data_IF_220717739570
#
_entry.id   IF_220717739570
#
_cell.length_a   1.000
_cell.length_b   1.000
_cell.length_c   1.000
_cell.angle_alpha   90.00
_cell.angle_beta   90.00
_cell.angle_gamma   90.00
#
_symmetry.space_group_name_H-M   'P 1'
#
loop_
_entity.id
_entity.type
_entity.pdbx_description
1 polymer ?
#
# COMPACT_ATOMS: atom_id res chain seq x y z
N UNK A 1 2.80 -20.17 -0.80
CA UNK A 1 3.88 -19.92 -0.09
C UNK A 1 4.47 -18.45 -0.72
N UNK A 2 4.64 -18.61 -1.46
CA UNK A 2 5.48 -17.05 -2.34
C UNK A 2 4.84 -15.76 -2.05
N UNK A 3 3.72 -15.78 -2.55
CA UNK A 3 2.83 -14.81 -2.00
C UNK A 3 2.58 -14.10 -0.56
N UNK A 4 2.48 -14.28 0.12
CA UNK A 4 2.58 -14.43 1.73
C UNK A 4 4.05 -13.73 2.04
N UNK A 5 5.26 -14.73 1.71
CA UNK A 5 6.13 -13.98 1.90
C UNK A 5 6.86 -12.57 1.24
N UNK A 6 6.20 -12.70 0.05
CA UNK A 6 6.30 -11.36 -1.03
C UNK A 6 5.86 -10.02 0.38
N UNK A 7 4.48 -10.51 0.00
CA UNK A 7 3.56 -9.55 0.90
C UNK A 7 4.34 -9.18 2.06
N UNK A 8 5.01 -9.86 3.33
CA UNK A 8 5.76 -10.07 4.42
C UNK A 8 7.00 -8.97 4.51
N UNK A 9 7.72 -9.54 3.16
CA UNK A 9 8.83 -8.66 2.67
C UNK A 9 8.83 -7.49 2.49
N UNK A 10 7.70 -7.14 1.57
CA UNK A 10 7.55 -5.79 0.80
C UNK A 10 7.22 -4.68 2.61
N UNK A 11 6.11 -4.98 3.04
CA UNK A 11 5.55 -4.77 4.33
C UNK A 11 6.86 -4.54 5.08
N UNK A 12 7.37 -5.20 5.52
CA UNK A 12 8.99 -5.17 6.44
C UNK A 12 9.88 -4.25 5.96
N UNK A 13 10.05 -4.04 4.57
CA UNK A 13 10.66 -2.90 3.94
C UNK A 13 10.19 -1.35 3.42
N UNK A 14 8.62 -1.94 3.43
CA UNK A 14 8.04 -0.21 3.46
C UNK A 14 7.70 -0.09 5.29
N UNK A 15 7.81 -0.62 6.26
CA UNK A 15 7.71 -0.32 7.66
C UNK A 15 9.20 -0.19 8.12
N UNK A 16 10.34 -0.81 7.70
CA UNK A 16 11.47 -0.57 8.12
C UNK A 16 11.76 0.85 7.66
N UNK A 17 11.68 1.25 5.97
CA UNK A 17 11.48 2.66 5.73
C UNK A 17 10.91 3.66 6.39
N UNK A 18 9.35 3.31 6.76
CA UNK A 18 8.78 4.06 7.88
C UNK A 18 9.25 4.57 8.84
N UNK A 19 9.80 3.38 9.39
CA UNK A 19 10.78 3.78 11.00
C UNK A 19 11.86 4.45 10.90
N UNK A 20 12.80 4.65 9.87
CA UNK A 20 13.69 5.37 9.38
C UNK A 20 13.22 7.28 8.99
N UNK A 21 12.19 7.05 8.39
CA UNK A 21 11.93 7.97 8.32
C UNK A 21 11.19 8.60 9.45
N UNK A 22 10.51 7.80 10.16
CA UNK A 22 10.29 8.55 11.39
C UNK A 22 10.89 8.58 12.61
N UNK A 23 11.89 8.57 12.79
CA UNK A 23 13.23 8.81 13.35
C UNK A 23 13.54 10.04 12.60
N UNK A 24 13.64 10.28 12.04
CA UNK A 24 14.22 11.42 11.09
C UNK A 24 13.23 12.40 10.88
N UNK A 25 12.33 12.49 10.87
CA UNK A 25 10.96 13.64 10.84
C UNK A 25 10.98 14.42 11.99
N UNK A 26 11.26 13.51 12.61
CA UNK A 26 10.63 14.36 14.26
C UNK A 26 12.12 15.46 14.16
N UNK A 27 13.06 15.65 13.75
CA UNK A 27 13.35 17.14 13.57
C UNK A 27 13.44 17.64 12.40
N UNK A 28 12.73 17.92 11.69
CA UNK A 28 12.27 18.66 10.82
C UNK A 28 10.79 19.40 10.70
N UNK A 29 10.86 20.61 10.22
CA UNK A 29 9.64 21.33 10.41
C UNK A 29 7.84 21.20 10.23
N UNK A 30 7.34 21.74 11.40
CA UNK A 30 5.96 21.39 11.79
C UNK A 30 4.59 21.53 10.28
N UNK A 31 5.59 22.12 9.37
CA UNK A 31 4.82 22.06 8.31
C UNK A 31 4.50 20.98 6.70
N UNK A 32 5.43 20.34 7.05
CA UNK A 32 5.98 19.49 6.15
C UNK A 32 5.21 17.68 6.67
N UNK A 33 5.48 17.51 8.48
CA UNK A 33 4.57 16.97 8.36
C UNK A 33 2.82 16.41 8.17
N UNK A 34 2.16 17.58 7.70
CA UNK A 34 1.10 17.34 7.50
C UNK A 34 0.82 16.24 6.16
N UNK A 35 1.42 16.96 5.01
CA UNK A 35 0.90 15.88 3.45
C UNK A 35 1.60 14.85 3.80
N UNK A 36 2.93 14.87 4.54
CA UNK A 36 3.72 13.34 4.51
C UNK A 36 2.52 12.47 5.13
N UNK A 37 2.33 12.71 6.86
CA UNK A 37 1.46 11.56 6.92
C UNK A 37 0.38 11.43 6.78
N UNK A 38 -0.48 12.35 5.66
CA UNK A 38 -1.38 11.49 4.67
C UNK A 38 -1.08 10.86 3.91
N UNK A 39 -0.07 10.99 3.28
CA UNK A 39 0.37 10.54 1.81
C UNK A 39 0.71 8.95 2.32
N UNK A 40 1.39 8.86 3.45
CA UNK A 40 1.95 7.68 4.20
C UNK A 40 1.40 7.13 4.55
N UNK A 41 -0.03 7.20 5.11
CA UNK A 41 -0.87 6.77 5.69
C UNK A 41 -2.15 6.08 4.63
N UNK A 42 -2.26 6.83 3.84
CA UNK A 42 -3.20 6.72 2.31
C UNK A 42 -2.36 5.60 1.88
N UNK A 43 -1.05 5.34 1.56
CA UNK A 43 -1.01 4.63 0.35
C UNK A 43 -0.37 2.94 1.83
N UNK A 44 -0.04 3.12 2.36
CA UNK A 44 0.06 2.41 3.40
C UNK A 44 -1.07 1.87 3.66
N UNK A 45 -2.36 2.39 4.13
CA UNK A 45 -3.55 1.60 4.12
C UNK A 45 -4.21 0.93 2.59
N UNK A 46 -4.10 1.41 1.82
CA UNK A 46 -4.17 0.91 0.58
C UNK A 46 -3.10 -0.03 0.23
N UNK A 47 -2.50 -0.20 0.22
CA UNK A 47 -1.74 -1.26 -0.51
C UNK A 47 -1.89 -2.70 1.07
N UNK A 48 -1.66 -2.23 1.95
CA UNK A 48 -2.27 -3.30 2.80
C UNK A 48 -4.07 -4.14 2.63
N UNK A 49 -4.57 -3.18 2.37
CA UNK A 49 -6.18 -3.74 2.00
C UNK A 49 -5.79 -4.58 0.41
N UNK A 50 -5.10 -3.90 -0.08
CA UNK A 50 -5.22 -4.99 -1.54
C UNK A 50 -4.58 -6.04 -1.38
N UNK A 51 -3.33 -5.99 -0.61
CA UNK A 51 -2.40 -7.48 -0.43
C UNK A 51 -3.29 -8.16 0.28
N UNK A 52 -4.07 -7.68 1.21
CA UNK A 52 -4.84 -8.89 2.11
C UNK A 52 -6.13 -9.49 1.52
N UNK A 53 -6.91 -8.48 0.54
CA UNK A 53 -8.13 -9.31 0.07
C UNK A 53 -7.58 -10.28 -0.82
N UNK A 54 -6.56 -10.19 -1.79
CA UNK A 54 -5.80 -11.32 -2.34
C UNK A 54 -5.75 -12.33 -1.61
N UNK A 55 -5.27 -12.50 -0.35
CA UNK A 55 -5.03 -13.87 0.62
C UNK A 55 -6.38 -14.19 1.25
N UNK A 56 -7.02 -13.02 1.80
CA UNK A 56 -8.58 -13.80 2.35
C UNK A 56 -9.80 -13.79 1.64
N UNK A 57 -10.06 -13.21 0.41
CA UNK A 57 -10.51 -13.21 -0.34
C UNK A 57 -11.89 -12.91 0.27
N UNK A 58 -11.91 -11.70 1.09
CA UNK A 58 -13.17 -11.03 1.90
C UNK A 58 -12.76 -9.60 1.61
N UNK A 59 -13.80 -9.23 1.49
CA UNK A 59 -13.49 -7.41 0.89
C UNK A 59 -13.80 -6.99 2.11
N UNK A 60 -14.74 -7.22 3.01
CA UNK A 60 -14.72 -6.60 4.40
C UNK A 60 -13.79 -6.79 5.52
N UNK A 61 -13.13 -7.78 5.71
CA UNK A 61 -11.58 -8.42 6.47
C UNK A 61 -10.90 -7.54 5.52
N UNK A 62 -10.44 -7.61 4.52
CA UNK A 62 -9.78 -6.57 4.16
C UNK A 62 -9.35 -5.11 3.97
N UNK A 63 -10.56 -4.85 3.94
CA UNK A 63 -11.04 -3.26 4.16
C UNK A 63 -10.61 -2.74 5.74
N UNK A 64 -11.27 -3.51 6.83
CA UNK A 64 -10.86 -3.40 8.40
C UNK A 64 -9.22 -3.74 8.85
N UNK A 65 -8.64 -4.67 8.00
CA UNK A 65 -7.16 -4.45 8.65
C UNK A 65 -6.14 -3.47 7.37
N UNK A 66 -6.92 -2.99 6.20
CA UNK A 66 -6.24 -2.17 5.63
C UNK A 66 -6.34 -0.66 6.49
N UNK A 67 -7.79 -0.46 7.15
CA UNK A 67 -8.06 1.06 8.00
C UNK A 67 -7.20 0.74 9.59
N UNK A 68 -6.93 -0.86 9.69
CA UNK A 68 -6.30 -0.59 11.40
C UNK A 68 -4.98 -0.46 11.11
N UNK A 69 -4.66 -0.96 10.17
CA UNK A 69 -2.91 -1.16 9.63
C UNK A 69 -2.77 0.62 9.36
N UNK A 70 -3.31 1.13 8.74
CA UNK A 70 -3.32 2.62 8.53
C UNK A 70 -3.45 3.76 9.99
N UNK A 71 -4.28 3.45 10.88
CA UNK A 71 -4.34 3.80 11.84
C UNK A 71 -2.92 3.45 12.82
N UNK A 72 -2.80 2.20 13.13
CA UNK A 72 -1.50 1.96 13.39
C UNK A 72 -0.39 2.91 13.32
N UNK A 73 0.00 2.90 11.71
CA UNK A 73 0.82 4.44 10.92
C UNK A 73 0.86 5.34 11.42
N UNK A 74 -0.43 5.85 11.81
CA UNK A 74 -0.42 7.56 12.19
C UNK A 74 -0.33 7.14 13.94
N UNK A 75 -0.49 6.36 14.58
CA UNK A 75 0.07 6.27 15.53
C UNK A 75 1.44 6.17 15.97
N UNK A 76 2.18 5.41 15.17
CA UNK A 76 3.29 5.28 15.64
C UNK A 76 4.36 6.67 14.73
N UNK A 77 3.43 7.50 13.92
CA UNK A 77 4.06 9.02 13.89
C UNK A 77 3.65 10.18 14.64
N UNK A 78 3.40 9.80 15.73
CA UNK A 78 3.23 10.55 16.61
C UNK A 78 2.80 11.55 16.32
N UNK A 79 1.89 12.20 15.53
CA UNK A 79 1.72 13.85 15.47
C UNK A 79 1.19 14.42 16.40
N UNK A 80 2.36 15.57 16.91
CA UNK A 80 2.00 16.67 17.69
C UNK A 80 0.19 16.88 18.37
N UNK A 81 -0.02 17.29 17.01
CA UNK A 81 -1.50 17.58 17.10
C UNK A 81 -2.79 17.25 16.68
N UNK A 82 -4.21 17.27 17.22
CA UNK A 82 -5.19 16.58 16.59
C UNK A 82 -5.79 16.51 15.69
N UNK A 83 -5.69 17.64 14.89
CA UNK A 83 -5.58 18.00 13.86
C UNK A 83 -5.22 17.04 12.23
N UNK A 84 -4.37 16.31 12.54
CA UNK A 84 -3.05 15.88 11.89
C UNK A 84 -3.60 14.10 12.06
N UNK A 85 -4.00 13.72 13.12
CA UNK A 85 -4.89 12.42 13.78
C UNK A 85 -5.64 12.40 13.25
N UNK A 86 -6.72 13.50 12.96
CA UNK A 86 -7.87 13.16 12.52
C UNK A 86 -7.72 12.94 10.97
N UNK A 87 -7.38 13.95 10.16
CA UNK A 87 -6.82 13.78 8.52
C UNK A 87 -6.03 12.27 8.26
N UNK A 88 -5.12 11.96 9.06
CA UNK A 88 -4.49 10.59 9.20
C UNK A 88 -5.74 9.74 9.31
N UNK A 89 -6.66 9.52 9.99
CA UNK A 89 -7.02 8.88 9.94
C UNK A 89 -8.07 8.47 9.24
N UNK A 90 -8.97 9.79 8.38
CA UNK A 90 -9.66 10.13 7.08
C UNK A 90 -9.04 9.25 6.15
N UNK A 91 -7.69 9.37 5.55
CA UNK A 91 -6.54 9.11 4.71
C UNK A 91 -6.84 7.75 5.09
N UNK A 92 -6.44 7.05 6.18
CA UNK A 92 -6.13 5.52 6.24
C UNK A 92 -7.69 4.69 6.07
N UNK A 93 -8.73 5.60 6.78
CA UNK A 93 -10.23 4.86 6.00
C UNK A 93 -10.29 5.15 4.86
N UNK A 94 -9.70 5.98 3.93
CA UNK A 94 -10.15 5.89 2.37
C UNK A 94 -9.47 5.19 1.65
N UNK A 95 -7.79 5.34 1.86
CA UNK A 95 -7.07 4.40 1.55
C UNK A 95 -7.56 2.46 1.77
N UNK A 96 -7.72 2.35 2.96
CA UNK A 96 -8.41 1.18 3.03
C UNK A 96 -9.38 0.68 2.54
N UNK A 97 -10.31 1.06 2.11
CA UNK A 97 -11.45 0.96 1.87
C UNK A 97 -11.41 0.90 -0.21
N UNK A 98 -10.87 1.83 -0.06
CA UNK A 98 -10.02 1.48 -1.78
C UNK A 98 -9.35 0.87 -2.53
N UNK A 99 -8.06 0.52 -1.37
CA UNK A 99 -7.27 -0.77 -1.73
C UNK A 99 -7.95 -2.41 -1.67
N UNK A 100 -8.98 -2.70 -0.59
CA UNK A 100 -10.08 -3.27 -0.27
C UNK A 100 -10.69 -3.60 -1.88
N UNK A 101 -11.59 -2.72 -1.81
CA UNK A 101 -11.94 -2.78 -3.22
C UNK A 101 -11.65 -2.95 -4.24
N UNK A 102 -10.50 -2.21 -4.85
CA UNK A 102 -9.53 -2.10 -6.31
C UNK A 102 -9.14 -3.19 -6.42
N UNK A 103 -8.92 -4.48 -5.28
CA UNK A 103 -8.67 -5.73 -5.46
C UNK A 103 -9.53 -6.31 -5.82
N UNK A 104 -10.76 -6.53 -5.21
CA UNK A 104 -12.04 -7.40 -5.56
C UNK A 104 -12.83 -6.99 -7.11
N UNK A 105 -12.01 -5.80 -7.23
CA UNK A 105 -12.81 -5.38 -8.83
C UNK A 105 -12.06 -5.83 -9.90
N UNK A 106 -10.66 -6.51 -9.71
CA UNK A 106 -10.38 -7.00 -10.90
C UNK A 106 -9.91 -8.63 -11.29
N UNK A 107 -10.31 -8.53 -12.20
CA UNK A 107 -10.78 -9.91 -12.87
C UNK A 107 -9.51 -11.09 -12.32
N UNK A 108 -9.62 -12.19 -11.82
CA UNK A 108 -8.58 -13.23 -11.27
C UNK A 108 -7.43 -13.31 -12.11
N UNK A 109 -6.90 -12.88 -13.70
CA UNK A 109 -6.60 -13.58 -14.37
C UNK A 109 -5.02 -12.53 -14.12
N UNK A 110 -5.23 -11.27 -13.90
CA UNK A 110 -4.43 -10.28 -14.31
C UNK A 110 -4.53 -9.55 -12.67
N UNK A 111 -4.52 -10.19 -11.35
CA UNK A 111 -4.07 -9.38 -10.27
C UNK A 111 -2.63 -9.60 -9.84
N UNK A 112 -1.64 -10.37 -10.46
CA UNK A 112 -0.17 -10.59 -10.69
C UNK A 112 0.06 -9.17 -10.72
N UNK A 113 -0.28 -8.63 -12.23
CA UNK A 113 0.16 -7.80 -12.91
C UNK A 113 -0.32 -6.45 -12.13
N UNK A 114 -1.17 -6.69 -11.39
CA UNK A 114 -1.68 -5.14 -10.48
C UNK A 114 -1.43 -5.03 -9.42
N UNK A 115 -0.68 -6.75 -8.60
CA UNK A 115 0.27 -6.11 -7.72
C UNK A 115 1.26 -5.57 -7.75
N UNK A 116 2.13 -6.02 -8.92
CA UNK A 116 3.01 -6.11 -9.73
C UNK A 116 3.81 -4.03 -9.19
N UNK A 117 2.53 -3.41 -10.15
CA UNK A 117 2.32 -1.90 -10.23
C UNK A 117 2.46 -1.58 -9.29
N UNK A 118 1.35 -1.89 -8.46
CA UNK A 118 1.10 -0.77 -7.33
C UNK A 118 2.33 -1.12 -6.68
N UNK A 119 2.65 -2.19 -6.41
CA UNK A 119 4.19 -2.36 -5.56
C UNK A 119 5.23 -1.17 -5.78
N UNK A 120 5.62 -0.81 -7.45
CA UNK A 120 6.27 -0.02 -8.09
C UNK A 120 5.53 1.66 -7.54
N UNK A 121 4.82 1.44 -7.87
CA UNK A 121 3.98 3.15 -7.09
C UNK A 121 3.90 2.98 -5.94
N UNK A 122 3.75 2.46 -4.99
CA UNK A 122 3.79 2.81 -3.87
C UNK A 122 5.52 3.38 -3.64
N UNK A 123 6.42 2.13 -4.13
CA UNK A 123 8.17 2.35 -3.76
C UNK A 123 8.18 3.69 -4.16
N UNK A 124 7.73 3.97 -5.57
CA UNK A 124 7.64 5.10 -6.09
C UNK A 124 7.48 6.46 -5.35
N UNK A 125 6.22 6.61 -4.87
CA UNK A 125 5.62 7.41 -3.78
C UNK A 125 6.12 7.64 -2.48
N UNK A 126 7.14 7.09 -2.23
CA UNK A 126 7.52 7.07 -0.92
C UNK A 126 8.65 7.39 -1.33
N UNK A 127 9.71 6.98 -2.39
CA UNK A 127 10.79 7.97 -2.63
C UNK A 127 10.97 9.22 -2.82
N UNK A 128 9.94 9.46 -3.76
CA UNK A 128 9.39 10.51 -3.55
C UNK A 128 9.43 11.53 -2.53
N UNK A 129 8.35 11.11 -1.37
CA UNK A 129 8.12 11.43 0.03
C UNK A 129 9.83 11.65 0.80
N UNK A 130 10.48 11.01 0.41
CA UNK A 130 11.58 11.09 1.31
C UNK A 130 12.53 11.86 0.60
N UNK A 131 12.85 12.22 -0.76
CA UNK A 131 13.26 13.24 -1.28
C UNK A 131 12.93 14.67 -0.77
N UNK A 132 11.36 14.53 -0.77
CA UNK A 132 11.05 15.90 -0.55
C UNK A 132 11.21 16.19 1.12
N UNK A 133 11.06 15.29 1.98
CA UNK A 133 11.42 15.21 3.32
C UNK A 133 12.97 15.29 4.01
N UNK A 134 13.22 14.66 3.66
CA UNK A 134 15.36 14.63 3.85
C UNK A 134 16.53 15.10 3.08
N UNK A 135 15.95 16.36 2.54
CA UNK A 135 16.98 16.75 1.86
C UNK A 135 17.96 17.25 2.43
N UNK A 136 18.39 17.31 3.77
CA UNK A 136 19.62 17.49 4.53
C UNK A 136 20.60 15.96 4.63
N UNK A 137 19.65 14.73 4.58
CA UNK A 137 20.24 13.37 4.83
C UNK A 137 21.10 13.45 3.69
N UNK A 138 22.65 12.74 4.50
CA UNK A 138 23.29 12.23 3.66
C UNK A 138 22.86 10.39 2.67
N UNK A 139 21.67 10.23 3.24
CA UNK A 139 21.01 9.25 2.27
C UNK A 139 20.40 9.10 1.06
N UNK A 140 20.00 10.95 1.55
CA UNK A 140 19.34 11.65 0.56
C UNK A 140 20.13 12.45 -0.55
N UNK A 141 21.22 12.95 0.05
CA UNK A 141 21.99 12.97 -1.43
C UNK A 141 22.37 12.11 -2.03
N UNK A 142 22.58 11.10 -2.33
CA UNK A 142 22.55 9.68 -3.26
C UNK A 142 21.43 9.54 -4.06
N UNK A 143 20.15 9.74 -3.26
CA UNK A 143 19.11 9.98 -4.32
C UNK A 143 18.71 11.31 -4.85
N UNK A 144 19.73 12.80 -4.80
CA UNK A 144 19.59 13.80 -5.71
C UNK A 144 19.57 13.38 -7.09
N UNK A 145 21.18 12.50 -7.13
CA UNK A 145 21.53 12.15 -8.39
C UNK A 145 20.43 11.69 -9.14
N UNK A 146 19.44 11.85 -10.13
CA UNK A 146 18.78 11.29 -11.38
C UNK A 146 18.85 9.96 -11.36
N UNK A 147 20.25 9.72 -11.54
CA UNK A 147 20.77 8.81 -12.36
C UNK A 147 20.73 7.70 -11.52
N UNK A 148 21.44 7.51 -10.53
CA UNK A 148 20.85 6.15 -8.96
C UNK A 148 19.03 6.45 -8.25
N UNK A 149 18.51 7.15 -8.93
CA UNK A 149 17.37 7.04 -8.77
C UNK A 149 16.57 6.21 -9.56
N UNK A 150 17.46 6.41 -10.89
CA UNK A 150 17.15 5.61 -12.11
C UNK A 150 17.03 3.93 -12.00
N UNK A 151 18.89 4.21 -11.28
CA UNK A 151 19.02 2.66 -11.01
C UNK A 151 18.40 1.88 -10.12
N UNK A 152 18.44 2.41 -8.99
CA UNK A 152 17.17 2.19 -7.82
C UNK A 152 15.88 1.42 -8.63
N UNK A 153 15.31 2.47 -9.20
CA UNK A 153 14.29 2.12 -9.86
C UNK A 153 14.30 0.94 -10.60
N UNK A 154 15.06 0.77 -11.95
CA UNK A 154 15.31 -0.14 -13.03
C UNK A 154 15.54 -1.66 -11.80
N UNK A 155 16.43 -1.58 -10.49
CA UNK A 155 16.91 -2.20 -10.23
C UNK A 155 15.18 -3.28 -9.21
N UNK A 156 14.34 -2.71 -8.70
CA UNK A 156 13.45 -2.66 -8.10
C UNK A 156 12.70 -3.44 -9.24
N UNK A 157 11.98 -2.71 -10.15
CA UNK A 157 11.57 -2.98 -10.95
C UNK A 157 11.79 -4.58 -11.50
N UNK A 158 13.04 -5.09 -11.87
CA UNK A 158 13.43 -5.90 -12.41
C UNK A 158 13.58 -7.16 -11.49
N UNK A 159 13.55 -6.66 -9.89
CA UNK A 159 13.26 -7.39 -8.31
C UNK A 159 11.88 -7.79 -8.80
N UNK A 160 10.76 -6.78 -8.87
CA UNK A 160 9.16 -6.83 -9.12
C UNK A 160 8.91 -8.14 -10.21
N UNK A 161 9.47 -7.87 -11.00
CA UNK A 161 9.55 -8.94 -12.16
C UNK A 161 9.66 -10.07 -12.49
N UNK A 162 10.70 -10.42 -11.80
CA UNK A 162 11.21 -11.74 -11.49
C UNK A 162 10.25 -12.72 -10.91
N UNK A 163 9.39 -11.97 -9.52
CA UNK A 163 8.50 -12.53 -9.10
C UNK A 163 7.63 -12.96 -9.75
N UNK A 164 7.97 -14.83 -9.99
CA UNK A 164 6.23 -15.53 -10.44
C UNK A 164 5.22 -15.88 -9.10
N UNK A 165 4.59 -14.94 -9.22
CA UNK A 165 3.50 -14.83 -8.48
C UNK A 165 2.47 -16.47 -9.03
N UNK A 166 2.96 -17.65 -8.17
CA UNK A 166 2.50 -18.94 -8.49
C UNK A 166 0.53 -18.96 -8.14
N UNK A 167 -0.34 -18.95 -8.80
CA UNK A 167 -1.38 -18.80 -8.76
C UNK A 167 -2.54 -19.66 -7.89
N UNK A 168 -2.64 -19.47 -6.71
CA UNK A 168 -3.38 -19.85 -5.78
C UNK A 168 -4.74 -19.38 -6.45
N UNK A 169 -5.68 -20.64 -6.60
CA UNK A 169 -6.59 -20.69 -7.08
C UNK A 169 -7.94 -19.95 -6.56
N UNK A 170 -7.98 -18.47 -6.94
CA UNK A 170 -8.81 -17.32 -6.74
C UNK A 170 -10.64 -18.03 -7.13
N UNK A 171 -10.85 -18.44 -6.25
CA UNK A 171 -12.42 -19.05 -6.69
C UNK A 171 -12.84 -18.12 -6.08
N UNK A 172 -13.50 -17.57 -7.24
CA UNK A 172 -14.83 -15.73 -6.55
C UNK A 172 -16.13 -16.64 -6.85
N UNK A 173 -16.70 -16.91 -5.37
CA UNK A 173 -17.88 -17.05 -5.40
C UNK A 173 -19.00 -15.94 -5.97
N UNK A 174 -19.00 -14.93 -5.57
CA UNK A 174 -20.13 -13.88 -5.81
C UNK A 174 -20.00 -13.60 -7.32
N UNK A 175 -19.56 -14.36 -8.25
CA UNK A 175 -19.96 -14.15 -9.85
C UNK A 175 -21.35 -15.47 -9.84
N UNK A 176 -20.87 -16.29 -9.17
CA UNK A 176 -21.62 -17.74 -9.59
C UNK A 176 -23.18 -17.20 -8.54
N UNK A 177 -23.41 -16.82 -7.36
CA UNK A 177 -24.13 -16.05 -6.82
C UNK A 177 -25.46 -14.81 -7.64
N UNK A 178 -24.18 -14.20 -7.81
CA UNK A 178 -25.05 -13.26 -9.10
C UNK A 178 -25.97 -13.55 -9.90
N UNK A 179 -25.14 -14.78 -10.81
CA UNK A 179 -25.48 -15.86 -11.78
C UNK A 179 -26.67 -16.73 -11.49
N UNK A 180 -26.64 -16.98 -10.32
CA UNK A 180 -27.66 -17.72 -9.71
C UNK A 180 -29.06 -16.82 -9.44
N UNK A 181 -28.73 -15.76 -8.84
CA UNK A 181 -30.21 -15.27 -8.71
C UNK A 181 -30.83 -14.21 -10.23
N UNK A 182 -29.74 -14.20 -11.37
CA UNK A 182 -30.53 -13.38 -12.20
C UNK A 182 -31.40 -14.46 -13.23
N UNK A 183 -30.69 -15.92 -12.94
CA UNK A 183 -31.47 -17.60 -13.54
C UNK A 183 -32.34 -17.67 -12.88
N UNK A 184 -32.94 -17.47 -11.27
CA UNK A 184 -34.37 -17.55 -10.76
C UNK A 184 -35.13 -16.29 -11.24
N UNK A 185 -35.01 -15.54 -11.21
CA UNK A 185 -35.82 -13.95 -12.18
C UNK A 185 -36.13 -14.53 -12.94
N UNK A 186 -35.70 -14.80 -14.25
CA UNK A 186 -36.40 -15.46 -15.08
C UNK A 186 -37.35 -16.35 -15.47
N UNK A 187 -37.42 -16.95 -14.26
CA UNK A 187 -38.09 -18.10 -14.20
C UNK A 187 -39.27 -18.29 -13.64
N UNK A 188 -39.52 -16.86 -13.05
CA UNK A 188 -41.20 -16.72 -12.77
C UNK A 188 -41.86 -15.85 -13.27
#
# INVERSE_FOLDING_TARGET
MSLIFYGTIMLIFTMMFFIIFLHHSRKILPLYTRTVVMVVTMIGSFYTGMVWEVLFSSLLFSMIIGVLTGAILIILMLPLDLEHLLHGFMQALMGGMMGGMLSGMVITNEWELMLKIFSLLVFSIMSLTIYICARDHPLVNWFRNPIYMAITMMIVGLFVYQIEISPSQHHSPHLHEALGYLLETDLS
#
